data_IF_776038261453
#
_entry.id   IF_776038261453
#
_cell.length_a   1.000
_cell.length_b   1.000
_cell.length_c   1.000
_cell.angle_alpha   90.00
_cell.angle_beta   90.00
_cell.angle_gamma   90.00
#
_symmetry.space_group_name_H-M   'P 1'
#
loop_
_entity.id
_entity.type
_entity.pdbx_description
1 polymer ?
#
# COMPACT_ATOMS: atom_id res chain seq x y z
N UNK A 1 2.08 -1.09 -3.92
CA UNK A 1 2.61 -1.81 -2.93
C UNK A 1 4.06 -2.35 -3.10
N UNK A 2 4.79 -1.97 -2.18
CA UNK A 2 6.21 -2.39 -2.46
C UNK A 2 6.44 -3.80 -1.39
N UNK A 3 7.38 -4.81 -2.20
CA UNK A 3 7.68 -5.83 -1.21
C UNK A 3 8.30 -5.26 0.03
N UNK A 4 8.25 -5.45 1.50
CA UNK A 4 9.08 -5.25 2.69
C UNK A 4 8.31 -3.63 2.60
N UNK A 5 7.75 -2.70 2.14
CA UNK A 5 7.49 -1.50 2.29
C UNK A 5 8.64 -0.44 1.33
N UNK A 6 9.40 -1.29 0.49
CA UNK A 6 10.58 -0.07 -0.41
C UNK A 6 10.01 0.26 -1.04
N UNK A 7 9.90 1.01 -1.26
CA UNK A 7 9.40 2.15 -1.96
C UNK A 7 9.97 2.59 -2.75
N UNK A 8 9.93 3.19 -4.07
CA UNK A 8 10.46 3.75 -5.06
C UNK A 8 11.20 5.12 -4.68
N UNK A 9 12.09 5.58 -4.16
CA UNK A 9 12.19 6.87 -3.64
C UNK A 9 12.08 7.87 -4.66
N UNK A 10 12.86 8.10 -5.41
CA UNK A 10 12.83 8.90 -6.76
C UNK A 10 11.98 8.79 -7.76
N UNK A 11 10.99 7.67 -8.17
CA UNK A 11 9.38 7.92 -8.40
C UNK A 11 8.25 8.99 -6.91
N UNK A 12 8.67 8.49 -5.77
CA UNK A 12 8.21 9.32 -4.82
C UNK A 12 8.86 10.80 -4.70
N UNK A 13 9.23 10.91 -5.14
CA UNK A 13 10.12 12.57 -5.36
C UNK A 13 9.17 12.92 -6.38
N UNK A 14 9.05 12.75 -7.84
CA UNK A 14 8.50 12.68 -8.65
C UNK A 14 7.18 13.02 -8.33
N UNK A 15 6.53 12.15 -7.91
CA UNK A 15 4.98 12.74 -7.44
C UNK A 15 4.95 13.90 -6.02
N UNK A 16 6.09 13.95 -5.43
CA UNK A 16 6.02 15.09 -4.63
C UNK A 16 6.51 16.56 -5.74
N UNK A 17 7.36 16.46 -6.75
CA UNK A 17 7.02 17.34 -7.47
C UNK A 17 6.09 18.01 -8.44
N UNK A 18 5.27 16.54 -9.00
CA UNK A 18 3.85 17.03 -9.42
C UNK A 18 3.37 18.14 -8.60
N UNK A 19 3.13 16.87 -7.12
CA UNK A 19 1.87 17.81 -6.35
C UNK A 19 2.47 19.66 -6.12
N UNK A 20 3.71 19.79 -5.70
CA UNK A 20 3.92 21.08 -5.44
C UNK A 20 3.96 21.93 -6.79
N UNK A 21 4.09 21.41 -7.72
CA UNK A 21 4.00 22.01 -8.90
C UNK A 21 2.67 22.43 -9.41
N UNK A 22 1.39 21.68 -9.05
CA UNK A 22 0.02 21.88 -9.20
C UNK A 22 -0.40 22.87 -8.15
N UNK A 23 0.44 22.92 -6.69
CA UNK A 23 -0.11 23.79 -6.14
C UNK A 23 0.39 25.43 -6.45
N UNK A 24 1.62 25.33 -7.33
CA UNK A 24 1.98 27.04 -7.47
C UNK A 24 1.13 27.15 -8.93
N UNK A 25 0.63 26.31 -9.77
CA UNK A 25 0.47 26.76 -11.02
C UNK A 25 -0.99 26.61 -11.13
N UNK A 26 -2.00 26.00 -9.82
CA UNK A 26 -3.36 25.92 -9.97
C UNK A 26 -4.00 25.92 -8.60
N UNK A 27 -2.89 26.48 -7.65
CA UNK A 27 -3.67 26.28 -5.85
C UNK A 27 -4.56 24.93 -5.74
N UNK A 28 -3.99 23.71 -6.47
CA UNK A 28 -4.59 22.81 -5.78
C UNK A 28 -3.69 21.58 -5.26
N UNK A 29 -4.02 20.97 -4.50
CA UNK A 29 -5.68 21.26 -3.38
C UNK A 29 -5.35 22.20 -2.59
N UNK A 30 -4.39 23.30 -2.52
CA UNK A 30 -4.35 24.37 -1.93
C UNK A 30 -3.28 24.99 -2.81
N UNK A 31 -3.00 27.00 -1.88
CA UNK A 31 -2.29 27.26 -2.43
C UNK A 31 -0.78 26.83 -1.82
N UNK A 32 0.01 27.27 -2.66
CA UNK A 32 1.84 26.37 -2.28
C UNK A 32 2.35 27.42 -1.28
N UNK A 33 1.74 28.72 -0.76
CA UNK A 33 2.49 29.28 0.07
C UNK A 33 1.19 28.70 1.77
N UNK A 34 0.90 28.29 1.12
CA UNK A 34 -0.16 27.56 2.33
C UNK A 34 0.73 26.48 3.73
N UNK A 35 0.54 26.73 4.86
CA UNK A 35 1.82 25.92 5.90
C UNK A 35 1.22 24.33 5.56
N UNK A 36 1.51 23.73 4.79
CA UNK A 36 1.43 22.41 4.44
C UNK A 36 2.16 21.69 3.64
N UNK A 37 2.53 20.47 4.58
CA UNK A 37 3.22 19.66 3.91
C UNK A 37 3.03 18.15 3.08
N UNK A 38 4.10 17.87 1.84
CA UNK A 38 3.52 16.22 1.91
C UNK A 38 3.96 15.16 2.50
N UNK A 39 2.40 14.88 3.19
CA UNK A 39 3.04 13.56 4.33
C UNK A 39 3.36 12.13 3.29
N UNK A 40 4.12 11.49 3.64
CA UNK A 40 4.97 9.93 3.10
C UNK A 40 4.44 9.53 4.22
N UNK A 41 3.37 8.04 4.70
CA UNK A 41 3.54 7.05 5.34
C UNK A 41 4.30 5.82 4.65
N UNK A 42 4.53 5.15 5.89
CA UNK A 42 5.04 3.19 5.19
C UNK A 42 3.98 2.46 6.60
N UNK A 43 3.91 1.78 5.89
CA UNK A 43 3.00 0.15 6.32
C UNK A 43 3.87 -0.68 6.46
N UNK A 44 4.26 -0.63 7.96
CA UNK A 44 5.12 -2.07 7.80
C UNK A 44 4.38 -3.13 8.49
N UNK A 45 4.50 -4.50 7.91
CA UNK A 45 3.16 -5.58 8.87
C UNK A 45 4.13 -6.20 9.50
N UNK A 46 3.22 -7.27 10.67
CA UNK A 46 3.85 -7.81 11.25
C UNK A 46 2.21 -9.09 11.85
N UNK A 47 2.90 -10.46 12.53
CA UNK A 47 1.71 -11.00 13.24
C UNK A 47 2.05 -11.07 14.26
N UNK A 48 0.82 -10.96 15.26
CA UNK A 48 0.78 -11.02 16.88
C UNK A 48 0.59 -12.65 17.25
N UNK A 49 0.41 -13.48 16.54
CA UNK A 49 0.08 -14.80 16.81
C UNK A 49 1.03 -15.56 16.58
N UNK A 50 1.66 -15.60 15.38
CA UNK A 50 3.14 -16.30 15.13
C UNK A 50 4.28 -15.05 14.16
N UNK A 51 4.64 -14.30 15.42
CA UNK A 51 5.91 -13.47 14.55
C UNK A 51 6.77 -14.01 14.10
N UNK A 52 7.03 -15.17 14.30
CA UNK A 52 8.63 -15.69 13.57
C UNK A 52 8.57 -16.55 12.60
N UNK A 53 7.32 -16.38 11.98
CA UNK A 53 6.47 -17.12 10.91
C UNK A 53 5.81 -16.17 9.59
N UNK A 54 5.05 -15.30 10.29
CA UNK A 54 3.65 -15.07 9.51
C UNK A 54 3.73 -13.21 9.54
N UNK A 55 5.07 -13.05 10.02
CA UNK A 55 5.48 -11.60 10.20
C UNK A 55 5.84 -11.28 8.12
N UNK A 56 6.91 -10.22 8.14
CA UNK A 56 7.28 -9.81 6.59
C UNK A 56 8.35 -10.52 6.28
N UNK A 57 7.33 -11.19 5.50
CA UNK A 57 8.67 -12.13 4.11
C UNK A 57 9.81 -11.42 3.45
N UNK A 58 9.78 -10.77 3.60
CA UNK A 58 10.92 -9.64 2.77
C UNK A 58 11.86 -9.32 3.47
N UNK A 59 11.17 -8.87 4.99
CA UNK A 59 12.67 -8.93 5.87
C UNK A 59 12.73 -10.38 6.68
N UNK A 60 12.22 -11.45 6.72
CA UNK A 60 12.59 -12.89 7.22
C UNK A 60 11.82 -12.96 8.70
N UNK A 61 10.36 -12.10 8.64
CA UNK A 61 9.66 -12.11 9.55
C UNK A 61 10.19 -11.60 10.52
N UNK A 62 11.31 -10.66 10.68
CA UNK A 62 11.64 -9.93 12.08
C UNK A 62 11.05 -8.23 11.28
N UNK A 63 9.88 -8.24 13.01
CA UNK A 63 9.51 -7.12 12.95
C UNK A 63 10.04 -6.14 13.15
N UNK A 64 11.30 -6.06 13.31
CA UNK A 64 12.30 -4.84 14.36
C UNK A 64 12.61 -4.41 12.81
N UNK A 65 13.36 -5.55 12.24
CA UNK A 65 13.98 -5.30 10.54
C UNK A 65 12.78 -4.62 9.52
N UNK A 66 11.45 -4.89 9.49
CA UNK A 66 10.39 -4.40 8.54
C UNK A 66 10.34 -2.85 9.32
N UNK A 67 10.21 -2.67 10.42
CA UNK A 67 10.32 -1.48 10.85
C UNK A 67 11.46 -0.40 10.57
N UNK A 68 12.56 -1.17 10.77
CA UNK A 68 13.79 -0.03 10.77
C UNK A 68 13.77 -0.23 9.37
N UNK A 69 13.84 -1.16 8.28
CA UNK A 69 14.11 -0.95 7.03
C UNK A 69 12.79 0.72 6.28
N UNK A 70 11.99 0.16 6.58
CA UNK A 70 10.42 1.12 6.35
C UNK A 70 10.86 2.66 6.82
N UNK A 71 11.24 2.61 7.67
CA UNK A 71 11.92 4.02 8.59
C UNK A 71 12.80 4.55 7.82
N UNK A 72 14.16 3.91 7.67
CA UNK A 72 15.06 4.22 6.81
C UNK A 72 14.82 4.97 5.86
N UNK A 73 13.77 3.87 4.78
CA UNK A 73 13.51 4.01 3.46
C UNK A 73 12.52 5.36 3.56
N UNK A 74 11.34 5.61 4.61
CA UNK A 74 11.05 7.04 4.39
C UNK A 74 11.90 8.72 4.90
N UNK A 75 13.16 7.85 5.47
CA UNK A 75 14.07 9.08 5.85
C UNK A 75 14.89 9.37 4.50
N UNK A 76 15.18 8.06 3.97
CA UNK A 76 15.70 8.24 2.07
C UNK A 76 14.95 9.45 1.20
N UNK A 77 13.69 9.40 1.40
CA UNK A 77 12.84 10.43 0.53
C UNK A 77 12.65 11.58 1.49
N UNK A 78 12.74 12.08 2.46
CA UNK A 78 13.03 13.26 3.47
C UNK A 78 14.53 13.90 2.34
N UNK A 79 15.23 12.97 3.00
CA UNK A 79 16.58 13.87 2.37
C UNK A 79 16.55 14.13 1.33
N UNK A 80 15.78 12.71 0.12
CA UNK A 80 16.34 13.57 -1.63
C UNK A 80 15.47 14.82 -1.90
N UNK A 81 14.28 14.86 -1.20
CA UNK A 81 13.89 16.11 -1.16
C UNK A 81 14.23 17.35 -0.51
N UNK A 82 15.29 17.21 0.13
CA UNK A 82 15.86 18.21 1.33
C UNK A 82 17.06 18.70 0.35
N UNK A 83 17.84 18.10 0.17
CA UNK A 83 19.28 17.94 -0.57
C UNK A 83 18.67 18.41 -2.15
N UNK A 84 17.82 17.92 -2.67
CA UNK A 84 17.23 18.19 -4.46
C UNK A 84 17.31 19.69 -4.42
N UNK A 85 16.10 20.17 -3.96
CA UNK A 85 15.20 21.37 -3.35
C UNK A 85 15.76 22.43 -2.58
N UNK A 86 15.84 23.84 -3.24
CA UNK A 86 16.01 24.60 -2.48
C UNK A 86 15.71 25.21 -1.03
N UNK A 87 15.63 25.98 -0.22
CA UNK A 87 14.59 26.96 -0.26
C UNK A 87 13.82 26.60 1.10
N UNK A 88 14.42 25.47 1.59
CA UNK A 88 13.85 25.10 2.88
C UNK A 88 12.54 23.92 2.78
N UNK A 89 12.30 22.83 1.15
CA UNK A 89 11.66 21.96 0.60
C UNK A 89 11.46 20.80 1.80
N UNK A 90 10.46 20.26 2.05
CA UNK A 90 10.57 19.98 3.45
C UNK A 90 9.12 18.83 2.91
N UNK A 91 9.36 17.52 3.96
CA UNK A 91 8.10 16.89 3.93
C UNK A 91 8.09 16.26 5.50
N UNK A 92 6.34 15.85 5.70
CA UNK A 92 6.26 15.11 6.74
C UNK A 92 6.37 13.74 6.48
N UNK A 93 6.67 13.31 7.70
CA UNK A 93 6.68 10.97 7.50
C UNK A 93 6.26 10.69 8.60
N UNK A 94 5.48 9.69 8.71
CA UNK A 94 4.77 9.21 9.69
C UNK A 94 5.22 7.00 8.79
N UNK A 95 4.87 6.61 9.93
CA UNK A 95 5.41 4.86 10.32
C UNK A 95 4.24 4.18 11.25
N UNK A 96 3.80 3.30 10.43
CA UNK A 96 2.45 2.67 10.74
C UNK A 96 2.93 1.48 10.71
N UNK A 97 2.69 0.16 12.00
CA UNK A 97 2.79 -1.21 11.88
C UNK A 97 1.36 -1.52 12.07
N UNK A 98 1.54 -3.07 11.14
CA UNK A 98 -0.23 -3.37 10.75
C UNK A 98 -0.23 -4.94 11.86
N UNK A 99 -0.58 -5.40 12.50
CA UNK A 99 -1.17 -6.52 12.92
C UNK A 99 -1.74 -7.06 11.87
N UNK A 100 -1.23 -8.22 11.12
CA UNK A 100 -2.26 -9.12 10.05
C UNK A 100 -2.92 -10.03 10.50
N UNK A 101 -3.29 -10.25 11.99
CA UNK A 101 -3.92 -11.37 12.78
C UNK A 101 -5.28 -10.61 13.07
N UNK A 102 -5.02 -8.80 13.23
CA UNK A 102 -6.22 -8.58 14.00
C UNK A 102 -6.68 -7.14 13.01
N UNK A 103 -5.79 -7.10 12.00
CA UNK A 103 -6.14 -5.58 11.38
C UNK A 103 -5.51 -4.25 12.59
N UNK A 104 -5.49 -4.41 13.74
CA UNK A 104 -4.91 -3.21 14.65
C UNK A 104 -3.38 -2.64 13.93
N UNK A 105 -3.46 -1.35 14.33
CA UNK A 105 -2.34 -0.70 13.94
C UNK A 105 -1.72 -0.05 15.35
N UNK A 106 -0.47 -0.33 14.65
CA UNK A 106 0.57 0.78 15.69
C UNK A 106 1.21 2.02 14.84
N UNK A 107 0.96 2.86 15.52
CA UNK A 107 1.90 4.76 14.82
C UNK A 107 2.63 4.88 15.93
N UNK A 108 3.52 4.84 15.47
CA UNK A 108 5.59 5.48 15.50
C UNK A 108 4.82 7.38 15.23
N UNK A 109 4.16 7.93 16.52
CA UNK A 109 3.99 8.94 16.52
C UNK A 109 5.10 9.89 16.77
N UNK A 110 5.55 11.19 15.00
CA UNK A 110 6.29 11.85 15.35
C UNK A 110 6.69 12.70 16.33
N UNK A 111 7.51 13.34 16.74
CA UNK A 111 8.13 14.23 17.65
C UNK A 111 7.77 15.72 17.02
N UNK A 112 7.94 16.97 17.71
CA UNK A 112 7.92 18.08 17.15
C UNK A 112 8.89 18.12 16.01
N UNK A 113 10.13 18.04 16.42
CA UNK A 113 11.16 17.55 15.22
C UNK A 113 10.91 16.77 14.15
N UNK A 114 10.11 16.27 14.00
CA UNK A 114 9.74 15.20 12.81
C UNK A 114 10.76 14.28 12.64
N UNK A 115 11.32 13.85 14.03
CA UNK A 115 11.59 12.30 14.58
C UNK A 115 10.71 11.57 14.71
N UNK A 116 11.11 10.15 14.65
CA UNK A 116 10.24 9.06 14.91
C UNK A 116 11.07 8.34 16.02
N UNK A 117 10.55 7.82 16.81
CA UNK A 117 10.73 6.96 17.90
C UNK A 117 10.57 5.21 17.45
N UNK A 118 11.41 4.54 16.85
CA UNK A 118 10.98 3.26 16.54
C UNK A 118 10.10 2.17 17.73
N UNK A 119 11.16 2.61 19.04
CA UNK A 119 10.65 1.64 19.80
C UNK A 119 9.72 2.91 21.04
N UNK A 120 8.67 2.97 20.02
CA UNK A 120 7.69 3.87 20.98
C UNK A 120 6.62 3.83 20.03
N UNK A 121 5.53 3.74 20.11
CA UNK A 121 4.11 3.53 19.62
C UNK A 121 2.89 3.71 20.33
N UNK A 122 1.63 4.38 19.75
CA UNK A 122 0.28 4.20 20.34
C UNK A 122 0.21 2.53 19.73
N UNK A 123 -0.53 1.60 20.30
CA UNK A 123 -0.88 0.58 19.94
C UNK A 123 -2.74 0.59 19.84
N UNK A 124 -2.92 0.34 18.68
CA UNK A 124 -4.48 0.59 18.61
C UNK A 124 -5.75 -0.16 19.21
N UNK A 125 -5.12 -1.29 19.66
CA UNK A 125 -5.44 -2.12 20.83
C UNK A 125 -5.85 -2.12 22.17
N UNK A 126 -4.54 -1.51 22.68
CA UNK A 126 -4.78 -0.03 24.33
C UNK A 126 -5.69 0.66 23.96
N UNK A 127 -5.62 1.67 22.96
CA UNK A 127 -6.33 2.48 22.17
C UNK A 127 -8.16 2.11 22.80
N UNK A 128 -8.31 0.98 21.89
CA UNK A 128 -9.63 0.22 22.23
C UNK A 128 -10.11 -0.10 23.37
N UNK A 129 -8.85 -0.61 23.82
CA UNK A 129 -9.55 -1.35 25.32
C UNK A 129 -10.07 -0.21 26.12
N UNK A 130 -9.08 0.96 26.16
CA UNK A 130 -8.61 1.85 27.21
C UNK A 130 -10.10 2.96 26.78
N UNK A 131 -11.31 3.14 25.52
CA UNK A 131 -12.11 3.79 25.39
C UNK A 131 -13.19 2.91 25.45
N UNK A 132 -13.10 1.89 25.29
CA UNK A 132 -14.53 1.04 24.61
C UNK A 132 -15.61 1.32 25.95
N UNK A 133 -15.04 1.76 26.93
CA UNK A 133 -16.52 1.73 28.44
C UNK A 133 -16.92 3.53 28.34
N UNK A 134 -15.91 4.14 27.41
CA UNK A 134 -16.28 5.46 27.27
C UNK A 134 -17.48 5.97 26.31
N UNK A 135 -17.91 6.93 26.53
CA UNK A 135 -18.95 7.86 25.77
C UNK A 135 -18.01 8.61 24.53
N UNK A 136 -18.38 8.82 22.92
CA UNK A 136 -17.83 8.57 22.10
C UNK A 136 -17.10 9.94 22.23
N UNK A 137 -17.61 11.15 22.76
CA UNK A 137 -17.10 12.57 22.53
C UNK A 137 -15.75 12.24 23.17
N UNK A 138 -16.07 11.76 24.77
CA UNK A 138 -14.83 11.63 25.83
C UNK A 138 -14.06 10.46 25.11
N UNK A 139 -14.10 9.52 24.48
CA UNK A 139 -13.30 8.86 23.73
C UNK A 139 -12.28 9.73 23.08
N UNK A 140 -13.09 10.66 22.02
CA UNK A 140 -12.38 11.40 20.63
C UNK A 140 -11.47 12.05 21.65
N UNK A 141 -11.81 12.68 23.21
CA UNK A 141 -10.96 13.54 23.86
C UNK A 141 -9.79 12.55 24.30
N UNK A 142 -10.06 11.30 24.69
CA UNK A 142 -9.03 10.64 25.47
C UNK A 142 -8.04 10.29 24.38
N UNK A 143 -8.28 9.92 23.05
CA UNK A 143 -7.66 9.67 22.01
C UNK A 143 -6.75 10.52 21.49
N UNK A 144 -6.85 11.94 21.31
CA UNK A 144 -6.38 13.32 21.50
C UNK A 144 -5.10 13.51 22.40
N UNK A 145 -5.53 13.32 23.21
CA UNK A 145 -4.49 13.35 25.07
C UNK A 145 -3.68 12.50 24.58
N UNK A 146 -4.10 11.14 24.26
CA UNK A 146 -2.84 10.10 24.18
C UNK A 146 -2.20 10.37 23.61
N UNK A 147 -2.10 10.61 22.01
CA UNK A 147 -1.83 11.04 21.00
C UNK A 147 -0.27 12.26 21.28
N UNK A 148 -1.17 13.74 22.19
CA UNK A 148 -0.12 14.57 22.49
C UNK A 148 0.62 14.14 23.53
N UNK A 149 0.76 13.35 24.44
CA UNK A 149 1.09 12.46 25.46
C UNK A 149 2.59 11.74 25.08
N UNK A 150 1.86 11.34 23.80
CA UNK A 150 3.08 9.50 22.61
C UNK A 150 4.15 11.05 22.41
N UNK A 151 3.91 11.68 22.03
CA UNK A 151 4.75 13.05 21.11
C UNK A 151 5.53 13.31 21.87
N UNK A 152 5.47 13.59 23.23
CA UNK A 152 6.24 14.14 23.79
C UNK A 152 6.65 15.86 24.11
N UNK A 153 5.28 16.33 23.57
CA UNK A 153 5.83 17.88 22.93
C UNK A 153 4.78 18.47 22.14
N UNK A 154 5.37 20.04 22.01
CA UNK A 154 4.32 20.16 20.72
C UNK A 154 4.30 19.73 19.86
N UNK A 155 3.84 18.87 19.68
CA UNK A 155 3.37 18.25 17.51
C UNK A 155 2.27 19.34 17.36
N UNK A 156 2.42 18.97 16.04
CA UNK A 156 1.31 20.19 15.02
C UNK A 156 -0.11 19.60 15.42
N UNK A 157 -0.71 20.65 15.84
CA UNK A 157 -2.55 19.76 15.96
C UNK A 157 -2.98 19.27 14.69
N UNK A 158 -2.69 19.92 13.33
CA UNK A 158 -2.43 18.68 12.39
C UNK A 158 -2.24 16.99 12.27
N UNK A 159 -0.89 16.95 12.81
CA UNK A 159 -0.58 15.54 12.83
C UNK A 159 -1.55 14.76 14.14
N UNK A 160 -1.88 15.59 14.86
CA UNK A 160 -2.58 15.22 16.28
C UNK A 160 -3.98 14.62 15.57
N UNK A 161 -4.36 15.87 14.89
CA UNK A 161 -5.94 15.30 14.60
C UNK A 161 -6.02 13.71 13.53
N UNK A 162 -4.99 13.92 12.33
CA UNK A 162 -4.73 13.14 11.82
C UNK A 162 -4.99 11.70 12.63
N UNK A 163 -3.40 11.44 13.23
CA UNK A 163 -3.25 10.29 13.89
C UNK A 163 -4.75 9.85 15.22
N UNK A 164 -5.36 10.33 15.69
CA UNK A 164 -6.88 10.26 16.22
C UNK A 164 -7.66 9.87 15.44
N UNK A 165 -7.59 10.45 14.21
CA UNK A 165 -8.57 9.54 12.98
C UNK A 165 -8.03 8.85 12.71
N UNK A 166 -7.09 8.45 12.76
CA UNK A 166 -6.70 6.82 11.78
C UNK A 166 -7.04 5.60 13.41
N UNK A 167 -6.61 6.49 14.40
CA UNK A 167 -7.10 5.25 15.45
C UNK A 167 -8.61 5.40 15.49
N UNK A 168 -9.02 6.16 15.96
CA UNK A 168 -11.03 5.94 15.45
C UNK A 168 -10.99 5.27 14.52
N UNK A 169 -10.99 5.47 13.36
CA UNK A 169 -11.17 4.78 12.36
C UNK A 169 -10.83 3.12 12.14
N UNK A 170 -9.86 2.85 13.14
CA UNK A 170 -9.23 1.36 13.16
C UNK A 170 -10.05 0.81 14.01
N UNK A 171 -10.12 1.48 15.09
CA UNK A 171 -11.36 0.42 16.04
C UNK A 171 -12.40 -0.43 15.48
N UNK A 172 -12.83 0.95 14.18
CA UNK A 172 -14.12 0.14 13.52
C UNK A 172 -13.76 -1.05 12.94
N UNK A 173 -12.41 -1.07 12.51
CA UNK A 173 -11.60 -2.22 11.53
C UNK A 173 -11.42 -3.68 13.06
N UNK A 174 -10.99 -2.60 13.73
CA UNK A 174 -10.73 -4.24 15.08
C UNK A 174 -12.57 -5.09 15.64
N UNK A 175 -13.28 -3.75 15.43
CA UNK A 175 -14.54 -4.53 15.57
C UNK A 175 -15.23 -5.56 14.81
N UNK A 176 -14.85 -4.79 13.17
CA UNK A 176 -15.00 -6.01 12.28
C UNK A 176 -14.19 -7.81 12.25
N UNK A 177 -13.10 -7.27 12.69
CA UNK A 177 -12.45 -8.68 13.09
C UNK A 177 -13.02 -9.44 14.01
N UNK A 178 -13.25 -8.52 15.20
CA UNK A 178 -13.72 -9.14 16.78
C UNK A 178 -15.65 -10.03 16.30
N UNK A 179 -16.22 -9.04 15.42
CA UNK A 179 -17.53 -9.27 15.14
C UNK A 179 -17.01 -10.51 14.33
N UNK A 180 -16.73 -10.41 12.99
CA UNK A 180 -17.11 -11.38 11.96
C UNK A 180 -15.74 -12.32 12.43
N UNK A 181 -14.84 -12.73 12.73
CA UNK A 181 -13.80 -13.45 12.78
C UNK A 181 -13.30 -13.95 14.33
N UNK A 182 -14.35 -13.53 15.27
CA UNK A 182 -13.92 -13.88 16.85
C UNK A 182 -12.86 -13.51 17.12
N UNK A 183 -12.60 -12.78 16.68
CA UNK A 183 -11.13 -11.54 18.03
C UNK A 183 -10.42 -12.01 16.48
N UNK A 184 -9.65 -12.93 16.17
CA UNK A 184 -8.26 -12.81 14.93
C UNK A 184 -9.03 -13.39 13.43
N UNK A 185 -8.41 -13.50 12.41
CA UNK A 185 -8.56 -13.75 11.20
C UNK A 185 -8.28 -15.65 11.24
N UNK A 186 -9.17 -16.48 11.11
CA UNK A 186 -8.16 -18.18 11.14
C UNK A 186 -7.11 -18.17 9.89
N UNK A 187 -7.03 -17.28 8.45
CA UNK A 187 -5.94 -17.39 7.78
C UNK A 187 -4.96 -16.45 7.61
N UNK A 188 -3.89 -16.93 8.76
CA UNK A 188 -2.81 -15.69 9.37
C UNK A 188 -1.78 -15.64 8.22
N UNK A 189 -2.06 -16.35 6.74
CA UNK A 189 -1.27 -15.96 6.11
C UNK A 189 -1.14 -15.98 4.94
N UNK A 190 -0.67 -15.83 3.64
CA UNK A 190 -1.44 -15.58 2.17
C UNK A 190 -2.49 -16.36 1.73
N UNK A 191 -3.65 -15.80 1.50
CA UNK A 191 -4.72 -16.25 0.54
C UNK A 191 -5.57 -15.63 -0.85
N UNK A 192 -4.69 -14.75 -1.44
CA UNK A 192 -4.43 -13.63 -2.13
C UNK A 192 -5.17 -14.94 -3.67
N UNK A 193 -5.88 -13.84 -4.42
CA UNK A 193 -7.01 -14.60 -4.99
C UNK A 193 -5.92 -14.35 -6.75
N UNK A 194 -5.59 -13.36 -6.88
CA UNK A 194 -5.07 -12.40 -8.00
C UNK A 194 -3.73 -12.04 -7.67
N UNK A 195 -2.49 -11.78 -8.65
CA UNK A 195 -1.72 -10.94 -8.66
C UNK A 195 -2.17 -9.88 -9.63
N UNK A 196 -1.89 -8.93 -8.76
CA UNK A 196 -1.96 -7.02 -9.45
C UNK A 196 -0.77 -6.88 -10.02
N UNK A 197 0.06 -6.22 -10.99
CA UNK A 197 0.94 -5.99 -11.79
C UNK A 197 0.54 -4.46 -12.46
N UNK A 198 1.36 -3.56 -12.51
CA UNK A 198 1.08 -2.13 -12.66
C UNK A 198 0.90 -1.10 -11.68
N UNK A 199 -0.20 -0.41 -11.82
CA UNK A 199 -1.11 0.32 -11.17
C UNK A 199 -2.00 -0.22 -10.42
N UNK A 200 -2.24 -0.10 -8.97
CA UNK A 200 -3.27 -0.31 -7.96
C UNK A 200 -4.63 -0.27 -8.46
N UNK A 201 -5.62 -1.13 -8.15
CA UNK A 201 -7.10 -0.96 -8.25
C UNK A 201 -7.67 -0.22 -6.87
N UNK A 202 -7.86 0.77 -7.21
CA UNK A 202 -8.68 2.13 -6.34
C UNK A 202 -10.25 1.62 -5.81
N UNK A 203 -10.67 0.66 -6.29
CA UNK A 203 -12.07 -0.37 -6.52
C UNK A 203 -12.13 -1.15 -5.46
N UNK A 204 -11.03 -1.99 -5.57
CA UNK A 204 -10.90 -3.29 -4.68
C UNK A 204 -9.46 -3.33 -3.76
N UNK A 205 -9.87 -2.89 -2.62
CA UNK A 205 -8.85 -3.00 -1.27
C UNK A 205 -9.25 -3.77 -0.42
N UNK A 206 -9.04 -5.38 -0.66
CA UNK A 206 -9.79 -5.97 0.42
C UNK A 206 -8.97 -7.16 0.97
N UNK A 207 -8.88 -7.45 2.44
CA UNK A 207 -7.53 -8.26 2.79
C UNK A 207 -7.49 -9.55 1.89
N UNK A 208 -6.18 -10.44 1.71
CA UNK A 208 -5.77 -11.36 1.27
C UNK A 208 -6.79 -11.47 -0.15
N UNK A 209 -7.25 -10.26 -0.78
CA UNK A 209 -7.76 -10.76 -2.27
C UNK A 209 -6.62 -10.60 -3.48
N UNK A 210 -5.54 -9.44 -3.12
CA UNK A 210 -4.77 -9.17 -4.08
C UNK A 210 -3.43 -9.24 -3.72
N UNK A 211 -2.53 -9.92 -4.21
CA UNK A 211 -1.06 -9.43 -4.03
C UNK A 211 -0.41 -8.51 -5.43
N UNK A 212 -0.43 -7.01 -4.84
CA UNK A 212 0.53 -6.31 -5.86
C UNK A 212 1.55 -5.95 -5.76
N UNK A 213 2.39 -6.08 -6.89
CA UNK A 213 3.63 -5.75 -7.41
C UNK A 213 3.79 -4.46 -8.45
N UNK A 214 3.83 -3.05 -7.91
CA UNK A 214 3.94 -1.71 -8.33
C UNK A 214 4.94 -2.22 -9.39
N UNK A 215 5.05 -2.14 -10.37
CA UNK A 215 6.34 -2.08 -11.76
C UNK A 215 5.65 -1.27 -12.67
N UNK A 216 6.41 -0.52 -13.35
CA UNK A 216 6.54 -0.15 -14.71
C UNK A 216 7.09 -1.05 -16.02
N UNK A 217 7.84 -1.75 -15.76
CA UNK A 217 8.39 -2.76 -16.22
C UNK A 217 8.65 -4.14 -15.74
N UNK A 218 9.21 -5.26 -16.11
CA UNK A 218 9.04 -6.77 -15.10
C UNK A 218 10.85 -6.90 -14.90
N UNK A 219 11.44 -5.96 -15.41
CA UNK A 219 12.64 -5.58 -15.07
C UNK A 219 12.90 -4.94 -13.93
N UNK A 220 12.37 -3.95 -13.43
CA UNK A 220 12.38 -2.94 -12.86
C UNK A 220 11.37 -3.48 -11.36
N UNK A 221 10.45 -4.75 -11.66
CA UNK A 221 10.05 -5.18 -10.55
C UNK A 221 10.05 -6.57 -10.54
N UNK A 222 11.16 -7.64 -11.06
CA UNK A 222 11.11 -8.60 -11.30
C UNK A 222 11.08 -9.55 -9.52
N UNK A 223 11.30 -8.95 -8.51
CA UNK A 223 11.66 -9.41 -7.24
C UNK A 223 10.56 -9.15 -6.54
N UNK A 224 9.47 -8.10 -7.10
CA UNK A 224 8.32 -8.25 -6.55
C UNK A 224 7.55 -9.38 -6.99
N UNK A 225 7.46 -9.60 -8.06
CA UNK A 225 6.57 -10.54 -9.28
C UNK A 225 7.33 -11.80 -8.26
N UNK A 226 8.27 -11.93 -8.72
CA UNK A 226 8.82 -13.73 -8.45
C UNK A 226 8.69 -14.16 -7.10
N UNK A 227 8.13 -12.93 -6.01
CA UNK A 227 7.32 -13.34 -4.69
C UNK A 227 5.85 -13.66 -4.75
N UNK A 228 5.34 -13.15 -5.43
CA UNK A 228 3.81 -13.21 -6.05
C UNK A 228 3.78 -14.62 -6.30
N UNK A 229 4.65 -14.76 -7.39
CA UNK A 229 4.65 -16.29 -8.00
C UNK A 229 4.82 -17.27 -7.29
N UNK A 230 6.11 -17.07 -6.12
CA UNK A 230 6.09 -17.78 -4.78
C UNK A 230 4.76 -18.39 -4.11
N UNK A 231 3.99 -17.61 -3.70
CA UNK A 231 3.03 -17.63 -2.96
C UNK A 231 1.52 -18.12 -3.51
N UNK A 232 2.00 -18.21 -4.77
CA UNK A 232 0.49 -18.61 -5.87
C UNK A 232 1.27 -20.03 -6.11
N UNK A 233 2.27 -20.55 -6.19
CA UNK A 233 2.93 -22.03 -6.04
C UNK A 233 2.60 -22.74 -5.46
N UNK A 234 2.47 -22.06 -3.99
CA UNK A 234 1.74 -22.84 -2.72
C UNK A 234 0.15 -22.66 -3.03
N UNK A 235 -0.34 -21.23 -3.18
CA UNK A 235 -1.89 -21.02 -3.16
C UNK A 235 -2.40 -22.05 -4.18
N UNK A 236 -2.11 -22.19 -5.58
CA UNK A 236 -2.68 -22.43 -6.70
C UNK A 236 -2.17 -23.91 -7.75
N UNK A 237 -0.51 -23.40 -7.80
CA UNK A 237 -0.04 -24.58 -8.82
C UNK A 237 0.42 -25.90 -8.16
N UNK A 238 0.27 -25.98 -6.39
CA UNK A 238 0.89 -27.02 -6.11
C UNK A 238 -0.73 -27.78 -6.43
N UNK A 239 -1.60 -27.44 -6.63
CA UNK A 239 -3.04 -28.15 -6.39
C UNK A 239 -3.96 -28.03 -8.10
N UNK A 240 -2.58 -27.29 -9.12
CA UNK A 240 -3.40 -27.87 -10.27
C UNK A 240 -4.12 -26.47 -10.99
N UNK A 241 -3.90 -25.62 -9.98
CA UNK A 241 -4.68 -24.36 -10.89
C UNK A 241 -3.88 -22.96 -10.78
N UNK A 242 -4.08 -22.38 -12.13
CA UNK A 242 -3.27 -21.35 -12.67
C UNK A 242 -3.30 -20.30 -11.29
N UNK A 243 -2.29 -19.91 -12.28
CA UNK A 243 -1.56 -18.10 -11.18
C UNK A 243 -2.77 -17.18 -12.46
N UNK A 244 -3.34 -16.38 -11.83
CA UNK A 244 -4.02 -14.99 -12.33
C UNK A 244 -3.23 -13.73 -11.73
N UNK A 245 -2.92 -13.29 -13.13
CA UNK A 245 -2.12 -11.90 -13.37
C UNK A 245 -3.16 -10.86 -14.04
N UNK A 246 -3.71 -10.03 -13.20
CA UNK A 246 -4.57 -8.53 -13.61
C UNK A 246 -3.04 -7.44 -13.61
N UNK A 247 -3.32 -7.24 -15.28
CA UNK A 247 -2.31 -6.24 -15.72
C UNK A 247 -2.67 -4.94 -16.03
N UNK A 248 -2.57 -3.61 -15.15
CA UNK A 248 -2.99 -2.82 -15.10
C UNK A 248 -2.70 -1.57 -15.33
N UNK A 249 -3.04 -0.52 -16.15
CA UNK A 249 -2.32 0.94 -16.56
C UNK A 249 -3.43 1.92 -16.47
N UNK A 250 -3.28 2.82 -15.91
CA UNK A 250 -4.12 3.66 -15.74
C UNK A 250 -3.64 5.16 -16.55
N UNK A 251 -4.59 5.87 -17.86
CA UNK A 251 -3.81 6.93 -18.83
C UNK A 251 -4.86 8.08 -18.20
N UNK A 252 -4.71 9.13 -18.99
CA UNK A 252 -5.39 9.97 -18.81
C UNK A 252 -6.00 11.00 -20.20
N UNK A 253 -7.30 10.70 -20.63
CA UNK A 253 -8.07 10.98 -22.05
C UNK A 253 -7.43 12.37 -22.28
N UNK A 254 -7.09 13.38 -21.37
CA UNK A 254 -6.70 14.60 -21.68
C UNK A 254 -5.03 14.47 -22.37
N UNK A 255 -4.25 13.62 -22.62
CA UNK A 255 -3.12 13.58 -23.06
C UNK A 255 -3.13 13.22 -24.24
N UNK A 256 -3.04 13.41 -25.39
CA UNK A 256 -3.11 12.49 -26.63
C UNK A 256 -2.09 11.31 -26.35
N UNK A 257 -2.56 10.63 -27.62
CA UNK A 257 -1.82 9.05 -27.41
C UNK A 257 -1.54 8.32 -25.94
N UNK A 258 -2.28 9.25 -24.93
CA UNK A 258 -1.89 8.61 -23.15
C UNK A 258 -2.39 7.21 -23.55
N UNK A 259 -3.81 6.42 -23.68
CA UNK A 259 -4.69 5.59 -23.90
C UNK A 259 -3.74 4.76 -24.38
N UNK A 260 -3.21 4.71 -26.02
CA UNK A 260 -2.72 4.34 -26.64
C UNK A 260 -1.12 3.65 -25.86
N UNK A 261 -0.22 4.49 -25.34
CA UNK A 261 1.16 3.91 -24.22
C UNK A 261 0.75 3.40 -23.29
N UNK A 262 -0.55 3.12 -22.73
CA UNK A 262 -0.73 2.73 -21.69
C UNK A 262 -1.55 0.78 -21.94
N UNK A 263 -1.99 0.99 -23.32
CA UNK A 263 -2.38 0.04 -24.18
C UNK A 263 -1.07 -1.47 -24.29
N UNK A 264 -0.06 -0.30 -25.01
CA UNK A 264 1.43 -0.62 -24.94
C UNK A 264 2.45 -1.38 -24.28
N UNK A 265 2.33 -0.30 -22.69
CA UNK A 265 2.95 -0.85 -21.51
C UNK A 265 2.29 -1.96 -20.99
N UNK A 266 0.95 -2.53 -20.89
CA UNK A 266 -0.15 -3.42 -20.61
C UNK A 266 0.28 -4.90 -21.78
N UNK A 267 1.28 -4.72 -23.17
CA UNK A 267 1.18 -5.26 -23.71
C UNK A 267 2.22 -6.18 -23.59
N UNK A 268 3.15 -5.15 -23.34
CA UNK A 268 4.53 -5.08 -23.31
C UNK A 268 5.28 -5.88 -21.82
N UNK A 269 4.12 -5.66 -20.63
CA UNK A 269 4.05 -6.17 -19.39
C UNK A 269 4.07 -7.49 -19.65
N UNK A 270 2.88 -8.04 -20.37
CA UNK A 270 2.12 -9.11 -20.41
C UNK A 270 3.42 -10.23 -21.11
N UNK A 271 3.39 -9.93 -22.28
CA UNK A 271 4.87 -10.65 -23.14
C UNK A 271 5.95 -10.73 -22.31
N UNK A 272 6.58 -9.66 -21.60
CA UNK A 272 7.39 -9.47 -20.25
C UNK A 272 7.41 -11.10 -19.08
N UNK A 273 5.78 -11.04 -18.81
CA UNK A 273 5.82 -11.75 -17.47
C UNK A 273 6.14 -13.40 -18.35
N UNK A 274 5.00 -13.58 -19.52
CA UNK A 274 4.97 -14.90 -20.30
C UNK A 274 6.44 -15.32 -20.09
N UNK A 275 7.12 -14.48 -20.99
CA UNK A 275 8.68 -14.58 -20.95
C UNK A 275 9.55 -14.76 -19.83
N UNK A 276 9.40 -14.48 -18.93
CA UNK A 276 10.13 -14.88 -17.60
C UNK A 276 9.57 -16.11 -17.27
N UNK A 277 8.16 -16.21 -16.73
CA UNK A 277 7.52 -17.63 -16.58
C UNK A 277 7.12 -18.51 -17.50
N UNK A 278 7.90 -19.06 -18.56
CA UNK A 278 7.71 -20.09 -19.76
C UNK A 278 6.85 -21.16 -19.12
N UNK A 279 7.76 -22.39 -18.14
CA UNK A 279 7.40 -23.11 -18.33
C UNK A 279 6.20 -22.86 -17.56
N UNK A 280 5.66 -21.52 -16.69
CA UNK A 280 4.00 -22.05 -16.08
C UNK A 280 3.20 -21.64 -17.28
N UNK A 281 3.50 -20.67 -18.53
CA UNK A 281 3.32 -20.55 -19.50
C UNK A 281 2.94 -21.74 -20.48
N UNK A 282 3.95 -22.54 -20.29
CA UNK A 282 3.55 -23.49 -21.67
C UNK A 282 2.92 -24.51 -21.17
N UNK A 283 2.66 -24.84 -19.40
CA UNK A 283 1.64 -25.86 -18.75
C UNK A 283 0.27 -24.89 -18.84
N UNK A 284 -0.23 -23.85 -19.72
CA UNK A 284 -1.45 -23.37 -19.14
C UNK A 284 -1.67 -22.78 -17.96
N UNK A 285 -0.28 -22.87 -16.63
CA UNK A 285 -0.75 -22.43 -15.55
C UNK A 285 -0.37 -21.02 -15.28
N UNK A 286 -0.38 -20.48 -16.29
CA UNK A 286 -0.33 -18.69 -15.72
C UNK A 286 -1.21 -17.94 -17.17
N UNK A 287 -2.01 -17.13 -16.63
CA UNK A 287 -3.04 -16.50 -17.18
C UNK A 287 -2.95 -15.07 -16.71
N UNK A 288 -3.14 -14.01 -17.77
CA UNK A 288 -3.49 -12.66 -18.07
C UNK A 288 -4.36 -12.06 -18.20
N UNK A 289 -5.13 -11.20 -17.47
CA UNK A 289 -5.94 -10.37 -17.88
C UNK A 289 -5.50 -8.91 -17.67
N UNK A 290 -5.46 -8.17 -19.13
CA UNK A 290 -5.08 -6.62 -19.41
C UNK A 290 -6.30 -5.61 -19.42
N UNK A 291 -5.96 -4.55 -18.47
CA UNK A 291 -6.97 -3.53 -18.14
C UNK A 291 -6.05 -2.28 -18.12
N UNK A 292 -7.16 -1.14 -18.53
CA UNK A 292 -6.66 0.47 -18.58
C UNK A 292 -8.00 1.47 -18.09
N UNK A 293 -7.21 2.10 -17.36
CA UNK A 293 -8.55 3.08 -16.90
C UNK A 293 -8.23 4.09 -17.17
N UNK A 294 -9.20 5.21 -17.63
CA UNK A 294 -9.04 6.71 -17.54
C UNK A 294 -9.09 7.16 -16.23
N UNK A 295 -7.85 7.80 -16.10
CA UNK A 295 -7.22 8.48 -14.14
C UNK A 295 -8.71 10.01 -14.96
N UNK A 296 -8.65 10.57 -15.76
CA UNK A 296 -9.12 11.78 -15.55
C UNK A 296 -11.00 11.45 -15.30
N UNK A 297 -11.50 10.85 -15.86
CA UNK A 297 -12.57 10.26 -15.51
C UNK A 297 -12.90 9.34 -14.66
N UNK A 298 -13.78 9.35 -13.55
CA UNK A 298 -14.20 8.04 -12.43
C UNK A 298 -15.10 6.97 -13.74
N UNK A 299 -14.05 6.47 -14.88
CA UNK A 299 -15.21 5.68 -15.03
C UNK A 299 -14.84 4.11 -14.74
N UNK A 300 -15.12 2.66 -15.03
CA UNK A 300 -14.86 1.74 -14.99
C UNK A 300 -13.72 1.52 -15.24
N UNK A 301 -12.61 0.19 -15.42
CA UNK A 301 -11.92 -0.33 -16.19
C UNK A 301 -12.21 -0.95 -17.15
N UNK A 302 -11.23 -0.74 -18.52
CA UNK A 302 -11.77 -0.86 -19.67
C UNK A 302 -11.11 -2.62 -19.96
N UNK A 303 -11.55 -3.76 -20.69
CA UNK A 303 -10.55 -4.53 -20.20
C UNK A 303 -10.21 -5.12 -22.07
N UNK A 304 -8.96 -5.21 -21.87
CA UNK A 304 -8.07 -4.67 -23.43
C UNK A 304 -8.05 -6.71 -23.76
N UNK A 305 -7.87 -7.49 -23.10
CA UNK A 305 -7.87 -8.93 -23.24
C UNK A 305 -7.48 -9.86 -22.14
N UNK A 306 -7.34 -11.23 -22.88
CA UNK A 306 -7.11 -12.06 -21.63
C UNK A 306 -6.13 -13.59 -22.63
N UNK A 307 -5.07 -13.73 -21.90
CA UNK A 307 -4.29 -15.02 -22.03
C UNK A 307 -5.43 -16.17 -22.18
N UNK A 308 -6.79 -16.16 -21.67
CA UNK A 308 -7.78 -17.26 -21.76
C UNK A 308 -8.42 -17.28 -23.10
N UNK A 309 -8.62 -18.02 -23.72
CA UNK A 309 -9.56 -18.38 -25.01
C UNK A 309 -10.89 -17.79 -24.26
N UNK A 310 -11.62 -17.01 -24.68
CA UNK A 310 -13.30 -16.61 -24.91
C UNK A 310 -13.59 -18.24 -25.19
N UNK A 311 -14.59 -18.39 -24.14
CA UNK A 311 -15.29 -19.87 -24.28
C UNK A 311 -16.07 -19.65 -25.95
N UNK A 312 -15.63 -20.52 -26.52
CA UNK A 312 -16.25 -20.58 -28.25
C UNK A 312 -17.64 -20.58 -27.54
N UNK A 313 -18.41 -19.54 -28.15
CA UNK A 313 -19.65 -19.41 -28.28
C UNK A 313 -20.33 -20.79 -28.89
N UNK A 314 -21.15 -22.15 -27.69
CA UNK A 314 -21.68 -23.15 -27.74
C UNK A 314 -22.70 -22.91 -29.01
N UNK A 315 -22.33 -23.05 -30.32
CA UNK A 315 -23.91 -22.80 -31.32
C UNK A 315 -24.87 -23.84 -30.92
N UNK A 316 -26.07 -22.96 -29.84
CA UNK A 316 -27.15 -23.93 -29.14
C UNK A 316 -27.96 -23.55 -30.56
#
# INVERSE_FOLDING_TARGET
PYAGAMFDVERTVTRWIKTEHRRHREGVPNQAHEDTRYLKVVVYHFSSLDPRRQGCAAHGSDDALAASSGLNRLQDFRQAVENSFCCGASVTLLLLGLDTDTDAIRIHVPTADGTTNRNRWLDSREVYSQTMPMAPEAAREAIGERVRQEAGGAIEEGMVRFVSRLLENNISQIDFVRQFHNGTYRDAGHAERFIGVGIGFKEIHLRNLTYFAHMETVEEGAADLDVGIKIFKGLNTSRGLPVPVVIRHDFHSSVPGSRERAVRSCERIAAAVHGRYQDLSRQGLLHTLLTVRDGDHHKPPEVLGSSLQAPMEEAH
#
